data_IF_047999867029
#
_entry.id   IF_047999867029
#
_cell.length_a   1.000
_cell.length_b   1.000
_cell.length_c   1.000
_cell.angle_alpha   90.00
_cell.angle_beta   90.00
_cell.angle_gamma   90.00
#
_symmetry.space_group_name_H-M   'P 1'
#
loop_
_entity.id
_entity.type
_entity.pdbx_description
1 polymer ?
#
# COMPACT_ATOMS: atom_id res chain seq x y z
N UNK A 1 55.57 54.86 15.81
CA UNK A 1 56.92 53.86 16.20
C UNK A 1 57.26 53.23 15.29
N UNK A 2 58.09 53.65 14.97
CA UNK A 2 59.77 52.46 14.38
C UNK A 2 59.57 51.16 13.97
N UNK A 3 59.64 51.07 12.66
CA UNK A 3 60.45 49.76 12.32
C UNK A 3 60.62 48.51 12.38
N UNK A 4 60.51 47.31 11.45
CA UNK A 4 61.31 47.44 10.31
C UNK A 4 60.16 46.43 9.37
N UNK A 5 60.37 46.76 7.94
CA UNK A 5 60.86 46.54 6.79
C UNK A 5 61.29 45.24 6.91
N UNK A 6 61.45 44.60 5.91
CA UNK A 6 62.25 43.86 4.58
C UNK A 6 60.96 43.07 3.47
N UNK A 7 61.15 43.82 2.46
CA UNK A 7 60.32 43.16 0.66
C UNK A 7 61.40 42.49 0.17
N UNK A 8 61.69 42.23 -1.20
CA UNK A 8 60.86 41.41 -1.81
C UNK A 8 61.42 40.23 -2.31
N UNK A 9 60.75 39.33 -3.84
CA UNK A 9 60.77 39.52 -5.15
C UNK A 9 59.82 38.28 -5.46
N UNK A 10 59.24 38.41 -6.19
CA UNK A 10 58.97 38.99 -7.53
C UNK A 10 58.90 37.75 -8.48
N UNK A 11 57.70 37.12 -9.35
CA UNK A 11 57.67 37.52 -10.92
C UNK A 11 56.19 36.28 -10.84
N UNK A 12 55.53 36.74 -11.74
CA UNK A 12 54.16 36.53 -12.42
C UNK A 12 55.11 36.66 -14.03
N UNK A 13 54.40 36.14 -15.49
CA UNK A 13 52.79 35.94 -15.82
C UNK A 13 52.78 34.19 -16.62
N UNK A 14 51.03 34.64 -16.56
CA UNK A 14 50.33 34.44 -18.08
C UNK A 14 49.93 32.85 -18.08
N UNK A 15 48.46 33.28 -17.90
CA UNK A 15 47.10 33.11 -18.93
C UNK A 15 47.80 31.56 -19.94
N UNK A 16 47.45 30.19 -19.47
CA UNK A 16 46.40 30.03 -20.60
C UNK A 16 44.60 29.16 -19.83
N UNK A 17 43.75 28.79 -21.35
CA UNK A 17 42.31 28.83 -20.34
C UNK A 17 41.99 27.15 -20.10
N UNK A 18 41.36 26.81 -19.38
CA UNK A 18 40.81 25.51 -18.88
C UNK A 18 39.59 25.65 -20.21
N UNK A 19 39.58 24.15 -20.95
CA UNK A 19 38.81 23.87 -21.87
C UNK A 19 38.99 22.21 -22.00
N UNK A 20 37.79 21.46 -21.68
CA UNK A 20 37.35 20.37 -21.62
C UNK A 20 37.46 19.21 -20.97
N UNK A 21 37.23 19.22 -19.67
CA UNK A 21 37.05 17.51 -19.30
C UNK A 21 35.29 16.92 -19.39
N UNK A 22 35.18 16.72 -20.63
CA UNK A 22 34.40 15.73 -21.35
C UNK A 22 34.57 15.04 -22.26
N UNK A 23 35.62 14.64 -22.51
CA UNK A 23 36.56 13.71 -23.06
C UNK A 23 37.15 12.23 -22.28
N UNK A 24 37.27 12.04 -21.14
CA UNK A 24 37.59 11.40 -20.52
C UNK A 24 36.75 10.00 -20.17
N UNK A 25 35.65 10.31 -19.80
CA UNK A 25 34.49 9.86 -19.97
C UNK A 25 33.59 8.43 -20.42
N UNK A 26 34.25 8.56 -22.21
CA UNK A 26 33.56 8.15 -23.43
C UNK A 26 34.23 6.90 -23.50
N UNK A 27 35.35 7.04 -22.79
CA UNK A 27 36.48 5.59 -22.97
C UNK A 27 36.41 4.29 -22.28
N UNK A 28 35.99 4.84 -20.96
CA UNK A 28 35.76 3.87 -20.29
C UNK A 28 34.63 3.13 -20.19
N UNK A 29 33.38 3.60 -21.31
CA UNK A 29 32.66 2.13 -21.52
C UNK A 29 32.16 2.03 -22.78
N UNK A 30 33.61 1.69 -23.15
CA UNK A 30 33.77 0.54 -24.29
C UNK A 30 34.54 -0.56 -24.07
N UNK A 31 35.32 -0.36 -22.77
CA UNK A 31 35.69 -1.90 -22.79
C UNK A 31 35.25 -3.01 -21.70
N UNK A 32 34.39 -2.52 -21.29
CA UNK A 32 33.24 -3.44 -20.21
C UNK A 32 32.60 -4.47 -21.16
N UNK A 33 32.34 -4.46 -22.67
CA UNK A 33 31.48 -5.20 -23.27
C UNK A 33 32.38 -7.03 -23.50
N UNK A 34 33.18 -7.11 -23.45
CA UNK A 34 33.66 -8.60 -24.17
C UNK A 34 35.18 -9.08 -22.96
N UNK A 35 34.02 -9.39 -22.32
CA UNK A 35 34.53 -10.60 -21.50
C UNK A 35 33.11 -11.44 -20.72
N UNK A 36 32.71 -12.19 -21.40
CA UNK A 36 31.64 -13.39 -20.20
C UNK A 36 31.31 -14.36 -21.63
N UNK A 37 32.43 -15.10 -22.50
CA UNK A 37 31.54 -16.38 -22.83
C UNK A 37 31.94 -17.45 -22.29
N UNK A 38 31.53 -18.77 -21.64
CA UNK A 38 32.16 -19.96 -21.63
C UNK A 38 31.75 -19.91 -19.55
N UNK A 39 30.81 -20.39 -19.15
CA UNK A 39 31.23 -21.78 -18.17
C UNK A 39 29.36 -22.15 -18.22
N UNK A 40 29.32 -23.53 -19.02
CA UNK A 40 27.72 -24.32 -18.91
C UNK A 40 27.67 -24.72 -18.29
N UNK A 41 26.95 -24.79 -17.56
CA UNK A 41 26.45 -26.17 -16.30
C UNK A 41 25.01 -26.41 -16.84
N UNK A 42 24.91 -27.98 -17.38
CA UNK A 42 24.30 -28.68 -17.85
C UNK A 42 22.68 -28.96 -16.68
N UNK A 43 21.38 -28.23 -16.87
CA UNK A 43 20.42 -29.03 -16.09
C UNK A 43 18.98 -29.71 -17.41
N UNK A 44 19.27 -31.03 -16.69
CA UNK A 44 18.40 -31.88 -17.62
C UNK A 44 17.00 -31.59 -18.03
N UNK A 45 15.98 -31.23 -19.29
CA UNK A 45 15.00 -31.49 -18.72
C UNK A 45 14.06 -32.29 -18.57
N UNK A 46 12.52 -32.10 -17.78
CA UNK A 46 11.79 -33.00 -17.69
C UNK A 46 10.97 -33.93 -19.15
N UNK A 47 11.17 -35.60 -18.87
CA UNK A 47 10.52 -36.18 -19.34
C UNK A 47 8.78 -36.02 -19.94
N UNK A 48 8.64 -35.83 -20.93
CA UNK A 48 6.97 -36.20 -21.11
C UNK A 48 7.32 -36.64 -22.58
N UNK A 49 6.03 -37.86 -21.91
CA UNK A 49 5.82 -39.29 -23.08
C UNK A 49 4.99 -38.64 -24.54
N UNK A 50 5.44 -38.96 -25.71
CA UNK A 50 4.89 -38.85 -27.21
C UNK A 50 3.94 -39.47 -27.02
N UNK A 51 2.43 -38.87 -28.08
CA UNK A 51 1.74 -39.21 -29.46
C UNK A 51 0.98 -38.20 -29.60
N UNK A 52 0.31 -38.68 -30.78
CA UNK A 52 0.39 -38.35 -31.88
C UNK A 52 0.17 -37.09 -33.29
N UNK A 53 0.81 -37.51 -34.23
CA UNK A 53 0.29 -36.47 -35.28
C UNK A 53 -1.02 -37.04 -36.13
N UNK A 54 -1.59 -35.46 -36.68
CA UNK A 54 -2.67 -35.62 -36.89
C UNK A 54 -2.66 -34.60 -38.50
N UNK A 55 -3.25 -34.36 -39.69
CA UNK A 55 -2.68 -33.47 -40.62
C UNK A 55 -2.76 -32.08 -41.22
N UNK A 56 -2.51 -31.82 -42.46
CA UNK A 56 -2.73 -30.10 -42.17
C UNK A 56 -3.43 -29.64 -43.06
N UNK A 57 -3.97 -28.66 -42.43
CA UNK A 57 -4.63 -27.19 -42.87
C UNK A 57 -4.64 -26.77 -44.21
N UNK A 58 -5.91 -26.99 -45.16
CA UNK A 58 -5.65 -25.99 -45.84
C UNK A 58 -5.43 -24.27 -46.16
N UNK A 59 -4.81 -24.00 -47.08
CA UNK A 59 -4.01 -22.45 -47.41
C UNK A 59 -5.68 -22.00 -47.74
N UNK A 60 -5.61 -20.75 -46.91
CA UNK A 60 -6.55 -20.00 -48.19
C UNK A 60 -6.13 -18.21 -47.94
N UNK A 61 -6.05 -18.11 -49.17
CA UNK A 61 -5.66 -16.61 -50.27
C UNK A 61 -5.38 -16.07 -49.62
N UNK A 62 -4.34 -14.69 -50.20
CA UNK A 62 -4.25 -13.62 -50.06
C UNK A 62 -5.82 -12.49 -50.27
N UNK A 63 -5.85 -11.75 -49.51
CA UNK A 63 -7.19 -10.36 -50.02
C UNK A 63 -6.42 -9.28 -49.27
N UNK A 64 -6.10 -8.42 -50.31
CA UNK A 64 -5.74 -6.88 -50.30
C UNK A 64 -6.84 -5.92 -48.87
N UNK A 65 -6.15 -4.90 -48.40
CA UNK A 65 -6.88 -3.99 -47.63
C UNK A 65 -7.76 -2.76 -48.03
N UNK A 66 -8.61 -2.62 -47.64
CA UNK A 66 -9.49 -1.32 -47.60
C UNK A 66 -10.72 -1.64 -47.20
N UNK A 67 -11.04 -1.05 -46.38
CA UNK A 67 -12.64 -0.43 -45.56
C UNK A 67 -13.33 -1.71 -44.04
N UNK A 68 -11.96 -1.61 -43.03
CA UNK A 68 -12.24 -1.70 -42.00
C UNK A 68 -12.17 -0.58 -41.04
N UNK A 69 -12.30 1.09 -41.34
CA UNK A 69 -12.52 2.17 -40.00
C UNK A 69 -13.69 2.72 -39.99
N UNK A 70 -14.74 1.95 -39.29
CA UNK A 70 -15.02 2.47 -38.51
C UNK A 70 -16.63 1.27 -37.43
N UNK A 71 -16.05 0.00 -37.34
CA UNK A 71 -16.89 -0.72 -36.40
C UNK A 71 -16.47 -1.57 -35.65
N UNK A 72 -14.61 -0.88 -35.42
CA UNK A 72 -14.33 -1.28 -34.42
C UNK A 72 -14.29 -0.56 -32.91
N UNK A 73 -15.24 0.01 -32.55
CA UNK A 73 -15.02 1.08 -31.58
C UNK A 73 -16.41 1.05 -31.24
N UNK A 74 -16.96 -0.03 -31.12
CA UNK A 74 -18.66 -0.28 -30.15
C UNK A 74 -18.36 -1.73 -29.84
N UNK A 75 -17.21 -2.17 -29.55
CA UNK A 75 -17.43 -3.95 -29.30
C UNK A 75 -16.65 -4.27 -28.49
N UNK A 76 -15.95 -3.59 -27.07
CA UNK A 76 -15.12 -3.64 -26.35
C UNK A 76 -15.72 -3.03 -24.89
N UNK A 77 -17.14 -2.91 -24.63
CA UNK A 77 -17.11 -2.96 -23.45
C UNK A 77 -17.72 -4.35 -22.55
N UNK A 78 -17.20 -5.38 -22.81
CA UNK A 78 -17.06 -6.44 -21.53
C UNK A 78 -16.57 -5.93 -20.40
N UNK A 79 -17.58 -6.21 -19.39
CA UNK A 79 -17.33 -5.36 -18.26
C UNK A 79 -16.14 -6.66 -17.58
N UNK A 80 -15.42 -6.01 -16.53
CA UNK A 80 -14.65 -6.79 -15.52
C UNK A 80 -14.95 -7.99 -15.22
N UNK A 81 -16.18 -8.03 -14.83
CA UNK A 81 -17.14 -9.24 -14.23
C UNK A 81 -17.53 -9.98 -14.97
N UNK A 82 -17.42 -10.26 -16.32
CA UNK A 82 -17.78 -10.95 -17.60
C UNK A 82 -16.83 -12.04 -17.63
N UNK A 83 -15.50 -11.69 -17.48
CA UNK A 83 -13.90 -12.27 -17.26
C UNK A 83 -14.15 -13.36 -15.67
N UNK A 84 -14.29 -12.75 -15.13
CA UNK A 84 -14.10 -13.58 -13.59
C UNK A 84 -15.34 -14.46 -13.42
N UNK A 85 -16.60 -14.42 -13.92
CA UNK A 85 -17.98 -15.15 -14.04
C UNK A 85 -17.36 -16.59 -14.14
N UNK A 86 -16.37 -16.71 -15.28
CA UNK A 86 -15.57 -17.70 -16.47
C UNK A 86 -14.54 -18.83 -15.36
N UNK A 87 -14.25 -18.01 -14.37
CA UNK A 87 -13.00 -18.66 -13.48
C UNK A 87 -13.54 -19.32 -12.21
N UNK A 88 -14.30 -18.56 -11.85
CA UNK A 88 -15.49 -19.23 -10.05
C UNK A 88 -16.87 -19.91 -10.57
N UNK A 89 -16.59 -20.87 -10.99
CA UNK A 89 -17.32 -21.77 -11.58
C UNK A 89 -18.01 -23.16 -10.82
N UNK A 90 -17.91 -23.64 -9.00
CA UNK A 90 -17.89 -24.05 -8.69
C UNK A 90 -18.39 -23.96 -6.80
N UNK A 91 -19.72 -24.17 -6.60
CA UNK A 91 -20.04 -23.77 -5.39
C UNK A 91 -20.77 -22.33 -4.81
N UNK A 92 -21.81 -22.20 -5.33
CA UNK A 92 -22.91 -21.80 -4.50
C UNK A 92 -23.87 -21.29 -5.20
N UNK A 93 -25.13 -22.61 -5.84
CA UNK A 93 -26.52 -22.21 -6.18
C UNK A 93 -27.29 -23.21 -5.33
N UNK A 94 -28.06 -22.38 -3.91
CA UNK A 94 -29.00 -22.68 -3.66
C UNK A 94 -29.63 -21.24 -2.47
N UNK A 95 -31.13 -21.43 -2.76
CA UNK A 95 -31.55 -20.39 -1.85
C UNK A 95 -31.50 -18.54 -2.51
N UNK A 96 -32.96 -18.32 -3.37
CA UNK A 96 -33.34 -17.29 -3.10
C UNK A 96 -34.51 -17.33 -4.24
N UNK A 97 -35.31 -17.98 -4.12
CA UNK A 97 -36.40 -17.73 -4.74
C UNK A 97 -37.87 -17.57 -4.09
N UNK A 98 -38.41 -16.68 -3.78
CA UNK A 98 -39.69 -16.52 -3.82
C UNK A 98 -40.32 -15.13 -3.36
N UNK A 99 -40.80 -14.41 -4.27
CA UNK A 99 -41.96 -13.56 -3.78
C UNK A 99 -41.95 -12.22 -4.34
N UNK A 100 -42.79 -12.20 -5.41
CA UNK A 100 -43.07 -10.91 -6.79
C UNK A 100 -44.52 -11.05 -6.88
N UNK A 101 -45.01 -10.37 -6.07
CA UNK A 101 -46.23 -10.30 -6.69
C UNK A 101 -46.97 -8.89 -6.88
N UNK A 102 -47.05 -8.43 -8.33
CA UNK A 102 -47.34 -7.00 -8.53
C UNK A 102 -48.66 -6.53 -7.42
N UNK A 103 -48.82 -5.01 -7.54
CA UNK A 103 -49.65 -4.19 -7.82
C UNK A 103 -49.68 -3.12 -8.29
N UNK A 104 -49.84 -2.74 -9.71
CA UNK A 104 -50.00 -1.77 -10.63
C UNK A 104 -51.28 -1.19 -10.21
N UNK A 105 -51.02 0.25 -9.71
CA UNK A 105 -52.64 1.05 -10.29
C UNK A 105 -52.24 2.69 -9.92
N UNK A 106 -52.35 3.36 -11.53
CA UNK A 106 -53.03 4.92 -11.40
C UNK A 106 -52.36 5.81 -10.41
N UNK A 107 -51.95 6.73 -11.32
CA UNK A 107 -52.31 8.28 -11.65
C UNK A 107 -53.18 9.22 -10.74
N UNK A 108 -53.24 9.98 -9.77
CA UNK A 108 -54.22 10.79 -9.37
C UNK A 108 -53.23 12.36 -8.79
N UNK A 109 -53.57 13.28 -9.63
CA UNK A 109 -53.08 14.72 -8.98
C UNK A 109 -53.21 15.08 -8.11
N UNK A 110 -53.31 15.28 -6.97
CA UNK A 110 -53.50 16.50 -6.11
C UNK A 110 -52.67 17.34 -4.98
N UNK A 111 -52.08 18.64 -5.09
CA UNK A 111 -51.61 19.46 -4.22
C UNK A 111 -51.94 19.23 -2.74
N UNK A 112 -50.71 19.33 -2.01
CA UNK A 112 -51.09 19.67 -0.78
C UNK A 112 -49.73 20.19 0.12
N UNK A 113 -49.65 20.70 1.02
CA UNK A 113 -48.07 21.73 1.43
C UNK A 113 -47.15 21.46 1.98
N UNK A 114 -45.86 22.07 1.01
CA UNK A 114 -44.70 21.94 2.00
C UNK A 114 -44.48 21.91 3.56
N UNK A 115 -44.77 20.85 4.00
CA UNK A 115 -44.01 21.08 5.81
C UNK A 115 -42.16 21.68 5.37
N UNK A 116 -42.34 22.48 5.60
CA UNK A 116 -40.90 22.78 6.06
C UNK A 116 -40.46 21.38 6.87
N UNK A 117 -39.48 20.64 7.20
CA UNK A 117 -38.97 20.18 7.66
C UNK A 117 -37.57 20.56 7.75
N UNK A 118 -37.44 21.04 8.93
CA UNK A 118 -35.49 21.11 9.28
C UNK A 118 -34.58 20.19 9.27
N UNK A 119 -33.28 20.63 8.72
CA UNK A 119 -32.49 19.66 8.63
C UNK A 119 -32.53 18.33 9.83
N UNK A 120 -32.38 17.18 9.58
CA UNK A 120 -32.85 16.13 10.74
C UNK A 120 -31.31 16.80 11.00
N UNK A 121 -31.15 16.59 12.46
CA UNK A 121 -29.99 16.55 12.89
C UNK A 121 -29.26 15.33 12.78
N UNK A 122 -28.08 15.20 12.05
CA UNK A 122 -27.57 14.22 11.95
C UNK A 122 -28.13 12.85 12.83
N UNK A 123 -29.13 11.65 13.14
CA UNK A 123 -28.79 11.05 14.13
C UNK A 123 -27.55 10.50 14.44
N UNK A 124 -26.51 10.74 15.62
CA UNK A 124 -25.48 10.22 15.90
C UNK A 124 -25.94 8.65 16.23
N UNK A 125 -25.04 7.88 15.25
CA UNK A 125 -25.06 6.29 15.45
C UNK A 125 -24.82 6.22 16.56
N UNK A 126 -24.99 6.04 17.22
CA UNK A 126 -24.79 4.74 18.54
C UNK A 126 -23.67 4.25 18.93
N UNK A 127 -22.64 4.81 17.85
CA UNK A 127 -21.77 3.72 17.84
C UNK A 127 -20.97 3.55 19.34
N UNK A 128 -21.03 2.18 19.74
CA UNK A 128 -20.04 1.75 20.97
C UNK A 128 -18.74 2.48 20.87
N UNK A 129 -18.32 2.93 22.13
CA UNK A 129 -17.19 3.36 22.13
C UNK A 129 -16.11 2.23 21.72
N UNK A 130 -14.87 3.27 20.99
CA UNK A 130 -14.17 2.55 20.57
C UNK A 130 -13.41 1.56 21.43
N UNK A 131 -12.82 0.12 21.39
CA UNK A 131 -12.85 -0.86 22.68
C UNK A 131 -11.66 -1.47 21.72
N UNK A 132 -10.17 -1.85 21.80
CA UNK A 132 -9.71 -2.96 21.79
C UNK A 132 -9.90 -4.28 22.59
N UNK A 133 -10.80 -4.18 23.06
CA UNK A 133 -11.47 -5.82 24.38
C UNK A 133 -11.95 -6.37 23.34
N UNK A 134 -11.03 -7.82 23.48
CA UNK A 134 -10.94 -8.87 22.88
C UNK A 134 -10.24 -8.64 21.22
N UNK A 135 -9.13 -8.14 21.57
CA UNK A 135 -8.06 -8.04 20.75
C UNK A 135 -6.85 -8.05 21.54
N UNK A 136 -6.01 -9.37 20.75
CA UNK A 136 -4.49 -9.60 21.21
C UNK A 136 -3.37 -8.96 20.40
N UNK A 137 -2.76 -8.02 21.09
CA UNK A 137 -2.01 -7.22 19.89
C UNK A 137 -0.36 -7.63 21.07
N UNK A 138 0.65 -7.96 19.88
CA UNK A 138 2.22 -8.56 20.00
C UNK A 138 2.58 -7.41 19.14
N UNK A 139 3.89 -7.05 20.13
CA UNK A 139 5.01 -6.18 19.82
C UNK A 139 6.11 -7.13 19.01
N UNK A 140 6.84 -7.34 17.83
CA UNK A 140 7.95 -7.75 17.65
C UNK A 140 9.30 -7.17 18.13
N UNK A 141 9.86 -8.17 18.27
CA UNK A 141 11.14 -8.05 19.62
C UNK A 141 12.21 -8.41 18.28
N UNK A 142 13.44 -7.52 17.97
CA UNK A 142 14.27 -7.92 17.30
C UNK A 142 15.57 -8.52 17.79
N UNK A 143 15.99 -9.53 17.13
CA UNK A 143 17.29 -10.17 18.07
C UNK A 143 18.59 -9.16 18.50
N UNK A 144 18.54 -9.43 19.65
CA UNK A 144 19.81 -8.05 19.96
C UNK A 144 21.16 -9.19 20.43
N UNK A 145 21.35 -10.09 19.73
CA UNK A 145 22.65 -10.67 19.31
C UNK A 145 22.63 -11.59 18.25
N UNK A 146 23.89 -12.17 18.24
CA UNK A 146 24.18 -13.43 17.28
C UNK A 146 23.47 -14.90 17.66
N UNK A 147 22.83 -15.47 16.52
CA UNK A 147 21.87 -16.52 17.13
C UNK A 147 20.43 -16.53 17.39
N UNK A 148 19.71 -15.14 18.41
CA UNK A 148 18.67 -14.99 18.66
C UNK A 148 17.57 -14.73 17.59
N UNK A 149 16.29 -15.42 17.78
CA UNK A 149 15.47 -14.90 16.39
C UNK A 149 14.53 -14.39 16.84
N UNK A 150 13.58 -13.67 16.00
CA UNK A 150 12.93 -12.65 16.46
C UNK A 150 11.65 -13.53 17.14
N UNK A 151 10.69 -13.26 17.75
CA UNK A 151 9.74 -13.29 18.67
C UNK A 151 9.10 -12.24 18.94
N UNK A 152 7.52 -12.49 19.59
CA UNK A 152 6.59 -12.01 19.75
C UNK A 152 6.23 -11.95 21.07
N UNK A 153 6.10 -10.61 21.66
CA UNK A 153 5.89 -10.16 23.16
C UNK A 153 4.26 -9.68 23.27
N UNK A 154 3.37 -10.48 24.00
CA UNK A 154 1.74 -10.05 24.11
C UNK A 154 2.11 -8.47 24.35
N UNK A 155 0.92 -7.56 24.10
CA UNK A 155 0.94 -6.34 24.98
C UNK A 155 -0.33 -6.38 26.03
N UNK A 156 -0.48 -6.27 26.67
CA UNK A 156 -1.60 -5.74 28.13
C UNK A 156 -2.20 -4.46 27.27
N UNK A 157 -3.80 -4.44 27.93
CA UNK A 157 -4.00 -3.25 27.15
C UNK A 157 -4.05 -1.78 27.68
N UNK A 158 -2.83 -1.71 28.84
CA UNK A 158 -2.33 -0.71 29.24
C UNK A 158 -0.72 -0.13 28.18
N UNK A 159 -0.23 -1.39 28.10
CA UNK A 159 0.72 -1.18 26.61
C UNK A 159 0.40 -0.81 25.44
N UNK A 160 -0.88 -1.42 25.06
CA UNK A 160 -1.38 -1.18 24.01
C UNK A 160 -1.88 0.28 23.96
N UNK A 161 -2.52 0.83 24.55
CA UNK A 161 -2.84 1.75 24.72
C UNK A 161 -1.37 3.16 24.47
N UNK A 162 -1.11 2.81 25.04
CA UNK A 162 0.53 3.55 25.51
C UNK A 162 1.07 3.25 23.98
N UNK A 163 0.86 2.43 23.12
CA UNK A 163 1.44 1.82 21.51
C UNK A 163 0.71 2.88 21.09
N UNK A 164 -0.24 3.19 21.11
CA UNK A 164 -1.72 3.93 20.13
C UNK A 164 -1.21 5.63 20.73
N UNK A 165 -0.85 6.00 21.99
CA UNK A 165 -0.35 7.54 22.25
C UNK A 165 0.81 7.55 21.50
N UNK A 166 1.78 6.49 21.59
CA UNK A 166 2.93 6.56 20.50
C UNK A 166 2.98 6.78 18.94
N UNK A 167 1.77 6.09 18.64
CA UNK A 167 1.85 6.13 17.41
C UNK A 167 0.88 7.56 17.04
N UNK A 168 0.15 7.99 17.51
CA UNK A 168 -0.49 9.28 17.25
C UNK A 168 0.42 10.98 17.95
N UNK A 169 1.66 10.83 18.08
CA UNK A 169 2.55 11.69 18.50
C UNK A 169 2.51 12.69 17.06
N UNK A 170 2.57 14.14 17.01
CA UNK A 170 3.06 15.10 16.49
C UNK A 170 4.02 14.19 14.95
N UNK A 171 3.80 14.56 13.43
CA UNK A 171 4.36 14.28 12.59
C UNK A 171 4.59 12.53 12.45
N UNK A 172 3.46 11.76 12.54
CA UNK A 172 3.13 10.92 12.22
C UNK A 172 2.21 9.93 11.48
N UNK A 173 3.01 8.66 10.98
CA UNK A 173 1.78 7.69 9.97
C UNK A 173 1.51 6.35 10.79
N UNK A 174 0.41 6.18 10.60
CA UNK A 174 0.16 4.48 10.89
C UNK A 174 -0.44 3.77 9.70
N UNK A 175 0.38 2.94 9.40
CA UNK A 175 0.00 1.83 8.05
C UNK A 175 -0.93 0.56 8.70
N UNK A 176 -2.12 0.35 8.21
CA UNK A 176 -2.77 -0.65 8.35
C UNK A 176 -3.03 -1.61 7.92
N UNK A 177 -2.07 -2.27 7.59
CA UNK A 177 -2.59 -3.59 6.80
C UNK A 177 -3.50 -4.94 7.06
N UNK A 178 -4.13 -4.80 5.76
CA UNK A 178 -5.60 -5.39 5.89
C UNK A 178 -5.09 -6.71 4.73
N UNK A 179 -5.93 -7.46 4.78
CA UNK A 179 -6.75 -8.55 3.99
C UNK A 179 -7.86 -7.94 3.48
N UNK A 180 -8.03 -7.30 2.18
CA UNK A 180 -9.22 -6.53 1.50
C UNK A 180 -10.30 -7.21 2.03
N UNK A 181 -10.64 -8.14 1.89
CA UNK A 181 -11.18 -9.37 1.51
C UNK A 181 -11.91 -9.73 2.82
N UNK A 182 -11.33 -9.54 4.28
CA UNK A 182 -11.89 -9.81 5.50
C UNK A 182 -12.43 -8.82 5.81
N UNK A 183 -13.65 -8.92 6.61
CA UNK A 183 -14.60 -8.17 7.54
C UNK A 183 -13.71 -7.95 8.82
N UNK A 184 -13.51 -8.98 9.40
CA UNK A 184 -12.60 -8.79 10.73
C UNK A 184 -11.70 -7.65 10.97
N UNK A 185 -10.71 -7.61 9.94
CA UNK A 185 -9.91 -6.33 9.73
C UNK A 185 -10.25 -5.09 9.75
N UNK A 186 -11.33 -4.93 8.46
CA UNK A 186 -12.29 -3.68 8.59
C UNK A 186 -12.89 -3.38 10.17
N UNK A 187 -13.38 -4.09 10.70
CA UNK A 187 -13.96 -4.12 11.62
C UNK A 187 -12.92 -3.20 12.99
N UNK A 188 -11.36 -4.53 13.17
CA UNK A 188 -10.47 -3.46 13.54
C UNK A 188 -9.85 -2.33 13.04
N UNK A 189 -9.92 -2.11 11.76
CA UNK A 189 -9.33 -0.91 11.43
C UNK A 189 -10.20 0.62 12.05
N UNK A 190 -11.71 -0.04 11.64
CA UNK A 190 -12.52 1.16 12.33
C UNK A 190 -12.59 1.26 13.56
N UNK A 191 -11.90 0.81 14.77
CA UNK A 191 -11.54 0.73 16.03
C UNK A 191 -10.36 1.81 15.87
N UNK A 192 -9.35 0.96 15.45
CA UNK A 192 -7.98 1.34 15.54
C UNK A 192 -7.74 3.05 14.73
N UNK A 193 -8.99 3.70 13.95
CA UNK A 193 -8.74 4.68 13.42
C UNK A 193 -9.41 5.50 14.09
N UNK A 194 -10.75 5.06 15.10
CA UNK A 194 -11.10 6.30 16.07
C UNK A 194 -10.36 6.64 17.16
N UNK A 195 -9.43 5.28 17.99
CA UNK A 195 -8.28 5.57 18.97
C UNK A 195 -7.50 6.92 18.45
N UNK A 196 -6.71 6.55 17.27
CA UNK A 196 -6.11 7.62 17.13
C UNK A 196 -6.36 8.68 16.50
N UNK A 197 -7.91 8.71 16.14
CA UNK A 197 -8.94 10.11 15.92
C UNK A 197 -8.57 10.79 17.25
N UNK A 198 -9.34 9.83 18.60
CA UNK A 198 -9.48 10.60 19.68
C UNK A 198 -8.15 10.93 20.67
N UNK A 199 -6.96 10.47 20.03
CA UNK A 199 -5.49 10.68 20.59
C UNK A 199 -5.22 12.11 19.91
N UNK A 200 -5.10 12.07 18.66
CA UNK A 200 -4.70 13.28 18.19
C UNK A 200 -5.13 14.53 18.35
N UNK A 201 -6.95 14.08 18.54
CA UNK A 201 -7.49 15.43 18.96
C UNK A 201 -7.25 15.67 20.47
N UNK A 202 -7.02 14.66 21.30
CA UNK A 202 -6.70 14.74 22.98
C UNK A 202 -5.10 15.63 22.98
N UNK A 203 -4.42 16.00 21.96
CA UNK A 203 -2.98 16.95 21.58
C UNK A 203 -3.08 17.97 20.56
N UNK A 204 -4.78 18.36 20.03
CA UNK A 204 -4.80 19.30 19.10
C UNK A 204 -3.91 19.03 17.81
N UNK A 205 -3.94 17.99 17.56
CA UNK A 205 -3.45 17.82 16.16
C UNK A 205 -4.06 17.10 15.18
N UNK A 206 -3.84 17.79 14.14
CA UNK A 206 -4.67 17.50 12.42
C UNK A 206 -4.82 16.29 12.41
N UNK A 207 -5.31 15.51 12.08
CA UNK A 207 -6.36 14.13 12.01
C UNK A 207 -6.11 14.18 10.71
N UNK A 208 -5.72 12.86 9.29
CA UNK A 208 -6.63 12.45 8.44
C UNK A 208 -6.36 11.09 8.19
N UNK A 209 -7.62 10.15 7.48
CA UNK A 209 -7.67 9.04 6.96
C UNK A 209 -7.14 8.67 5.77
N UNK A 210 -6.37 7.99 5.47
CA UNK A 210 -6.14 7.53 3.52
C UNK A 210 -6.29 6.28 3.72
N UNK A 211 -6.79 5.80 2.09
CA UNK A 211 -7.64 4.92 1.65
C UNK A 211 -6.79 4.39 0.48
N UNK A 212 -6.57 3.30 0.26
CA UNK A 212 -6.12 2.45 -1.05
C UNK A 212 -7.14 2.70 -2.17
N UNK A 213 -8.09 2.13 -1.35
CA UNK A 213 -9.58 2.05 -2.39
C UNK A 213 -9.90 2.58 -3.23
N UNK A 214 -9.32 4.41 -3.14
CA UNK A 214 -9.90 5.39 -3.84
C UNK A 214 -8.45 6.16 -4.16
N UNK A 215 -9.08 5.81 -6.16
CA UNK A 215 -7.77 6.62 -6.95
C UNK A 215 -7.63 8.14 -6.47
N UNK A 216 -6.61 8.82 -6.96
CA UNK A 216 -6.66 10.54 -6.60
C UNK A 216 -7.30 11.49 -7.06
N UNK A 217 -7.75 10.87 -8.68
CA UNK A 217 -8.75 11.56 -9.12
C UNK A 217 -10.64 11.66 -8.32
N UNK A 218 -10.22 10.73 -7.67
CA UNK A 218 -11.73 11.28 -6.82
C UNK A 218 -11.38 11.68 -5.17
N UNK A 219 -10.56 12.78 -4.75
CA UNK A 219 -10.36 12.90 -3.41
C UNK A 219 -10.99 14.24 -3.51
N UNK A 220 -12.28 14.98 -4.74
CA UNK A 220 -13.39 15.47 -4.03
C UNK A 220 -14.44 14.49 -3.64
N UNK A 221 -14.31 13.74 -3.63
CA UNK A 221 -15.59 12.72 -3.46
C UNK A 221 -15.61 12.39 -2.08
N UNK A 222 -14.09 11.98 -1.55
CA UNK A 222 -13.82 12.28 -0.49
C UNK A 222 -14.08 13.33 0.60
N UNK A 223 -13.71 14.45 -0.28
CA UNK A 223 -13.59 15.69 0.91
C UNK A 223 -15.36 15.98 0.94
N UNK A 224 -16.23 15.58 -0.22
CA UNK A 224 -17.89 15.87 0.00
C UNK A 224 -18.38 15.07 1.25
N UNK A 225 -18.04 13.38 1.59
CA UNK A 225 -17.89 12.75 2.13
C UNK A 225 -17.49 12.94 3.41
N UNK A 226 -16.47 13.39 3.79
CA UNK A 226 -15.99 13.63 5.09
C UNK A 226 -16.74 14.38 5.80
N UNK A 227 -17.26 15.95 4.95
CA UNK A 227 -17.89 16.80 5.55
C UNK A 227 -19.54 16.74 5.32
N UNK A 228 -20.01 15.72 5.32
CA UNK A 228 -21.12 14.74 5.27
C UNK A 228 -22.00 15.51 4.35
N UNK A 229 -21.43 15.92 2.80
CA UNK A 229 -22.28 16.29 2.06
C UNK A 229 -22.78 14.72 0.92
N UNK A 230 -22.47 13.69 1.33
CA UNK A 230 -22.30 12.82 0.82
C UNK A 230 -23.02 11.22 1.22
N UNK A 231 -23.51 10.57 1.27
CA UNK A 231 -24.37 9.53 1.55
C UNK A 231 -22.99 8.56 1.28
N UNK A 232 -23.06 7.09 2.10
CA UNK A 232 -22.93 5.69 1.90
C UNK A 232 -22.49 5.47 0.26
N UNK A 233 -24.20 5.29 -0.04
CA UNK A 233 -24.44 4.76 -1.22
C UNK A 233 -23.91 6.18 -2.42
N UNK A 234 -23.80 7.05 -2.34
CA UNK A 234 -23.17 8.36 -2.90
C UNK A 234 -21.69 8.17 -2.87
N UNK A 235 -21.10 7.60 -2.14
CA UNK A 235 -19.71 7.98 -2.02
C UNK A 235 -19.41 6.39 -3.20
N UNK A 236 -20.42 5.22 -2.79
CA UNK A 236 -19.74 3.86 -3.12
C UNK A 236 -19.84 4.51 -5.00
N UNK A 237 -21.05 4.83 -5.48
CA UNK A 237 -21.05 5.22 -6.60
C UNK A 237 -20.16 6.31 -7.31
N UNK A 238 -19.78 7.87 -6.57
CA UNK A 238 -19.05 8.39 -7.44
C UNK A 238 -17.15 8.00 -6.85
N UNK A 239 -16.88 7.07 -6.34
CA UNK A 239 -15.92 6.49 -6.30
C UNK A 239 -15.71 5.44 -7.58
N UNK A 240 -16.65 5.28 -8.31
CA UNK A 240 -16.88 4.09 -9.20
C UNK A 240 -16.57 2.15 -8.52
N UNK A 241 -16.62 2.78 -7.26
CA UNK A 241 -16.67 1.32 -6.36
C UNK A 241 -16.01 0.33 -6.83
N UNK A 242 -17.69 -0.43 -7.52
CA UNK A 242 -17.76 -1.41 -8.30
C UNK A 242 -17.12 -1.71 -9.30
N UNK A 243 -16.48 -0.84 -10.29
CA UNK A 243 -15.26 -1.09 -11.14
C UNK A 243 -13.87 -0.86 -10.99
N UNK A 244 -13.53 0.06 -9.76
CA UNK A 244 -12.55 -0.17 -9.60
C UNK A 244 -11.72 -0.88 -8.19
N UNK A 245 -12.56 -1.30 -7.18
CA UNK A 245 -11.98 -2.51 -5.87
C UNK A 245 -12.85 -3.28 -6.31
N UNK A 246 -11.89 -4.00 -6.72
CA UNK A 246 -12.63 -5.69 -6.88
C UNK A 246 -13.32 -6.10 -5.46
N UNK A 247 -13.15 -5.28 -4.48
CA UNK A 247 -14.04 -5.86 -2.81
C UNK A 247 -14.93 -5.75 -2.91
N UNK A 248 -16.51 -5.79 -1.82
CA UNK A 248 -17.24 -4.98 -1.66
C UNK A 248 -17.54 -4.07 -0.95
N UNK A 249 -17.75 -3.29 -1.16
CA UNK A 249 -18.10 -1.90 -0.64
C UNK A 249 -18.48 -1.98 0.97
N UNK A 250 -19.46 -2.95 1.32
CA UNK A 250 -19.79 -3.57 2.40
C UNK A 250 -18.90 -3.44 3.09
N UNK A 251 -17.64 -4.34 3.06
CA UNK A 251 -16.76 -4.37 3.88
C UNK A 251 -16.30 -3.28 4.65
N UNK A 252 -16.25 -2.18 3.86
CA UNK A 252 -15.52 -0.99 4.26
C UNK A 252 -16.27 -0.24 4.93
N UNK A 253 -17.81 -0.27 5.05
CA UNK A 253 -18.97 0.87 5.55
C UNK A 253 -18.36 0.88 7.49
N UNK A 254 -17.87 -0.40 8.31
CA UNK A 254 -17.75 0.03 9.46
C UNK A 254 -16.52 1.19 9.50
N UNK A 255 -15.99 1.23 8.34
CA UNK A 255 -15.10 2.29 8.84
C UNK A 255 -15.52 3.92 8.53
N UNK A 256 -16.31 3.98 6.96
CA UNK A 256 -16.75 5.00 6.40
C UNK A 256 -17.98 5.28 7.37
N UNK A 257 -18.41 4.54 7.79
CA UNK A 257 -19.82 5.34 9.19
C UNK A 257 -19.15 5.96 10.50
N UNK A 258 -18.10 5.55 10.49
CA UNK A 258 -17.44 5.75 11.86
C UNK A 258 -16.47 7.40 11.25
N UNK A 259 -16.25 7.39 9.89
CA UNK A 259 -16.08 8.84 9.30
C UNK A 259 -16.44 9.99 9.23
N UNK A 260 -17.76 9.29 8.95
CA UNK A 260 -18.76 10.39 8.42
C UNK A 260 -19.33 11.59 9.27
N UNK A 261 -19.34 12.38 8.40
CA UNK A 261 -19.76 13.99 9.36
C UNK A 261 -18.77 14.37 10.30
N UNK A 262 -17.41 13.75 10.63
CA UNK A 262 -16.86 14.41 11.88
C UNK A 262 -15.38 15.37 11.36
N UNK A 263 -15.69 15.83 10.39
CA UNK A 263 -14.71 16.92 9.29
C UNK A 263 -13.38 16.39 9.90
N UNK A 264 -13.00 15.15 9.81
CA UNK A 264 -11.65 14.16 9.27
C UNK A 264 -11.51 14.56 7.64
N UNK A 265 -10.56 14.55 7.59
CA UNK A 265 -9.83 15.04 6.08
C UNK A 265 -9.88 13.26 5.67
N UNK A 266 -10.10 13.14 4.60
CA UNK A 266 -9.74 11.73 3.94
C UNK A 266 -8.55 12.11 2.67
N UNK A 267 -7.78 10.58 2.79
CA UNK A 267 -6.99 11.19 1.56
C UNK A 267 -7.06 9.98 0.31
N UNK A 268 -7.49 10.56 -0.84
CA UNK A 268 -7.59 9.74 -1.51
C UNK A 268 -5.82 8.94 -1.82
N UNK A 269 -5.52 7.77 -1.58
CA UNK A 269 -3.82 7.30 -1.73
C UNK A 269 -3.73 6.38 -3.23
N UNK A 270 -4.53 5.57 -4.17
CA UNK A 270 -4.05 5.07 -5.09
C UNK A 270 -3.69 6.12 -6.32
N UNK A 271 -2.84 6.08 -7.16
CA UNK A 271 -2.38 6.97 -8.63
C UNK A 271 -3.87 5.93 -9.37
N UNK A 272 -4.17 6.89 -10.34
CA UNK A 272 -5.03 6.37 -11.34
C UNK A 272 -5.30 5.13 -12.45
N UNK A 273 -5.83 4.07 -12.17
CA UNK A 273 -5.73 2.64 -12.85
C UNK A 273 -5.46 3.16 -14.15
N UNK A 274 -5.58 4.38 -14.88
CA UNK A 274 -5.47 4.68 -16.15
C UNK A 274 -3.86 4.80 -15.94
N UNK A 275 -2.77 5.90 -14.99
CA UNK A 275 -1.21 5.80 -15.12
C UNK A 275 -0.43 4.41 -14.55
N UNK A 276 -1.43 3.77 -13.78
CA UNK A 276 -1.36 2.10 -12.92
C UNK A 276 -1.12 1.02 -14.44
N UNK A 277 -1.94 1.21 -15.40
CA UNK A 277 -2.43 0.87 -16.58
C UNK A 277 -0.84 1.05 -17.40
N UNK A 278 -0.69 2.40 -17.40
CA UNK A 278 0.18 3.11 -18.58
C UNK A 278 1.64 2.69 -18.30
N UNK A 279 1.91 2.23 -16.69
CA UNK A 279 3.46 1.59 -16.35
C UNK A 279 3.23 0.14 -15.89
N UNK A 280 2.14 -0.59 -15.94
CA UNK A 280 2.11 -2.19 -16.39
C UNK A 280 2.99 -2.28 -18.04
N UNK A 281 2.06 -1.46 -18.79
CA UNK A 281 2.59 -1.59 -20.26
C UNK A 281 3.39 -1.23 -20.95
N UNK A 282 4.10 0.25 -20.53
CA UNK A 282 5.42 0.99 -20.83
C UNK A 282 6.74 1.06 -20.36
N UNK A 283 6.31 0.73 -18.63
CA UNK A 283 7.32 1.14 -17.73
C UNK A 283 6.82 2.27 -17.58
N UNK A 284 7.58 3.10 -16.40
CA UNK A 284 7.89 4.37 -15.97
C UNK A 284 7.85 5.61 -17.31
N UNK A 285 8.65 4.63 -18.35
CA UNK A 285 8.66 5.67 -19.49
C UNK A 285 7.57 6.27 -20.19
N UNK A 286 6.52 5.13 -20.11
CA UNK A 286 5.29 5.84 -20.04
C UNK A 286 4.14 6.90 -20.00
N UNK A 287 5.12 7.39 -18.63
CA UNK A 287 4.07 8.57 -17.74
C UNK A 287 5.00 9.66 -18.54
N UNK A 288 4.50 10.61 -18.52
CA UNK A 288 5.08 12.27 -18.92
C UNK A 288 5.87 12.28 -17.33
N UNK A 289 6.53 13.21 -17.68
CA UNK A 289 7.88 13.12 -16.29
C UNK A 289 7.02 14.24 -15.44
N UNK A 290 6.41 14.72 -16.02
CA UNK A 290 5.40 16.05 -14.83
C UNK A 290 4.89 14.69 -13.95
N UNK A 291 4.03 13.73 -14.72
CA UNK A 291 3.27 12.74 -14.08
C UNK A 291 4.35 11.65 -12.92
N UNK A 292 5.32 11.80 -13.56
CA UNK A 292 5.97 11.02 -12.55
C UNK A 292 6.51 11.18 -11.45
N UNK A 293 7.11 12.88 -12.12
CA UNK A 293 7.43 13.39 -10.53
C UNK A 293 6.10 14.01 -9.43
N UNK A 294 5.18 13.73 -9.90
CA UNK A 294 3.49 14.07 -9.13
C UNK A 294 3.39 13.02 -8.18
N UNK A 295 3.94 11.41 -9.17
CA UNK A 295 3.65 10.38 -8.59
C UNK A 295 4.56 9.49 -7.29
N UNK A 296 5.68 10.20 -7.89
CA UNK A 296 7.34 9.69 -7.46
C UNK A 296 7.98 10.99 -7.18
N UNK A 297 7.61 12.09 -5.84
CA UNK A 297 8.44 13.13 -5.98
C UNK A 297 10.13 12.94 -5.47
N UNK A 298 9.94 11.86 -4.73
CA UNK A 298 11.74 11.34 -4.36
C UNK A 298 12.35 10.10 -4.98
N UNK A 299 12.08 9.93 -6.27
CA UNK A 299 12.60 9.24 -6.98
C UNK A 299 13.96 8.79 -6.82
N UNK A 300 14.87 9.91 -6.47
CA UNK A 300 16.01 9.76 -6.51
C UNK A 300 16.42 8.93 -4.71
N UNK A 301 15.62 9.10 -3.97
CA UNK A 301 15.98 8.22 -2.58
C UNK A 301 15.08 7.25 -2.67
N UNK A 302 14.07 6.87 -3.39
CA UNK A 302 13.80 5.48 -4.29
C UNK A 302 15.31 4.48 -4.81
N UNK A 303 16.01 5.80 -6.05
CA UNK A 303 17.16 4.69 -6.34
C UNK A 303 18.17 3.97 -5.25
N UNK A 304 18.15 5.03 -3.96
CA UNK A 304 19.11 4.58 -3.49
C UNK A 304 18.91 3.72 -2.07
N UNK A 305 17.53 4.08 -2.08
CA UNK A 305 16.80 2.78 -1.36
C UNK A 305 16.76 1.25 -1.70
N UNK A 306 16.55 1.73 -3.23
CA UNK A 306 16.78 0.02 -3.94
C UNK A 306 18.27 -0.47 -4.12
N UNK A 307 19.00 -0.06 -3.80
CA UNK A 307 20.44 -0.71 -3.50
C UNK A 307 20.52 -0.94 -2.21
N UNK A 308 20.04 -0.98 -0.98
CA UNK A 308 20.32 -1.06 0.22
C UNK A 308 20.39 -2.54 0.18
N UNK A 309 20.42 -3.48 1.39
CA UNK A 309 20.46 -4.99 1.75
C UNK A 309 19.00 -5.36 1.97
N UNK A 310 18.70 -6.72 1.31
CA UNK A 310 17.27 -7.31 1.71
C UNK A 310 16.22 -6.56 0.82
N UNK A 311 16.31 -5.02 0.22
CA UNK A 311 15.26 -5.12 -1.32
C UNK A 311 15.28 -6.15 -2.46
N UNK A 312 16.78 -6.83 -2.42
CA UNK A 312 16.18 -7.66 -3.69
C UNK A 312 15.46 -8.89 -3.32
N UNK A 313 15.28 -9.02 -2.13
CA UNK A 313 14.66 -10.03 -1.31
C UNK A 313 13.41 -9.94 -1.17
N UNK A 314 12.90 -8.64 -0.23
CA UNK A 314 12.11 -7.97 -0.53
C UNK A 314 11.21 -8.21 -1.75
N UNK A 315 11.89 -7.44 -2.61
CA UNK A 315 11.22 -7.40 -4.35
C UNK A 315 11.00 -8.99 -4.99
N UNK A 316 11.34 -10.23 -4.51
CA UNK A 316 11.26 -11.34 -4.69
C UNK A 316 10.18 -12.15 -4.11
N UNK A 317 10.05 -11.95 -2.75
CA UNK A 317 9.09 -12.82 -1.83
C UNK A 317 8.18 -11.82 -1.40
N UNK A 318 7.85 -10.30 -1.51
CA UNK A 318 6.53 -10.08 -1.32
C UNK A 318 6.20 -9.26 -2.77
N UNK A 319 6.95 -8.43 -3.61
CA UNK A 319 6.15 -8.01 -4.79
C UNK A 319 6.19 -9.28 -5.86
N UNK A 320 7.17 -10.08 -6.11
CA UNK A 320 6.80 -10.57 -7.70
C UNK A 320 6.07 -12.21 -7.19
N UNK A 321 6.51 -11.99 -6.02
CA UNK A 321 5.71 -13.75 -5.01
C UNK A 321 4.23 -13.38 -5.51
N UNK A 322 3.30 -12.45 -5.88
CA UNK A 322 1.87 -12.19 -5.88
C UNK A 322 1.87 -11.64 -7.42
N UNK A 323 3.04 -12.24 -8.10
CA UNK A 323 2.79 -11.83 -9.73
C UNK A 323 1.71 -13.26 -10.48
N UNK A 324 1.89 -14.15 -10.04
CA UNK A 324 1.11 -15.03 -10.15
C UNK A 324 -0.11 -15.46 -10.08
N UNK A 325 -0.31 -14.93 -8.78
CA UNK A 325 -1.55 -14.75 -8.59
C UNK A 325 -2.54 -13.87 -9.29
N UNK A 326 -2.26 -12.56 -9.40
CA UNK A 326 -2.49 -11.53 -10.06
C UNK A 326 -3.14 -12.09 -11.29
N UNK A 327 -1.56 -12.64 -12.23
CA UNK A 327 -1.93 -12.87 -13.37
C UNK A 327 -3.33 -14.14 -13.36
N UNK A 328 -3.47 -14.60 -12.71
CA UNK A 328 -4.54 -16.12 -12.48
C UNK A 328 -6.09 -15.16 -12.33
N UNK A 329 -6.16 -14.16 -11.35
CA UNK A 329 -7.16 -13.23 -11.35
C UNK A 329 -7.83 -12.24 -12.58
N UNK A 330 -6.87 -12.27 -13.71
CA UNK A 330 -7.04 -11.60 -14.34
C UNK A 330 -6.66 -10.51 -14.47
N UNK A 331 -6.26 -9.43 -13.61
CA UNK A 331 -5.86 -7.98 -13.44
C UNK A 331 -4.97 -7.16 -14.02
N UNK A 332 -4.04 -7.95 -14.50
CA UNK A 332 -2.90 -7.45 -15.23
C UNK A 332 -3.10 -7.10 -16.58
N UNK A 333 -3.88 -7.76 -17.19
CA UNK A 333 -4.36 -7.64 -18.39
C UNK A 333 -3.57 -8.88 -19.75
N UNK A 334 -3.74 -8.84 -20.40
CA UNK A 334 -3.45 -9.90 -21.36
C UNK A 334 -2.13 -10.74 -21.26
N UNK A 335 -0.81 -9.66 -21.38
CA UNK A 335 0.41 -10.17 -21.53
C UNK A 335 1.06 -9.58 -20.64
N UNK A 336 1.27 -9.69 -19.25
CA UNK A 336 1.80 -8.97 -18.72
C UNK A 336 3.65 -9.30 -18.22
N UNK A 337 4.07 -7.74 -18.08
CA UNK A 337 5.77 -8.05 -18.06
C UNK A 337 6.17 -8.20 -16.36
N UNK A 338 6.86 -8.92 -15.74
CA UNK A 338 7.02 -9.09 -14.14
C UNK A 338 7.67 -7.64 -14.04
N UNK A 339 8.56 -6.98 -15.32
CA UNK A 339 9.11 -5.81 -14.81
C UNK A 339 8.30 -4.51 -14.93
N UNK A 340 7.65 -4.56 -15.36
CA UNK A 340 6.57 -3.45 -15.61
C UNK A 340 5.16 -3.63 -14.14
N UNK A 341 5.42 -4.85 -14.09
CA UNK A 341 4.38 -5.43 -13.08
C UNK A 341 5.21 -5.00 -11.56
N UNK A 342 6.29 -4.84 -11.72
CA UNK A 342 7.18 -4.33 -10.54
C UNK A 342 7.40 -3.16 -10.96
N UNK A 343 7.43 -2.41 -11.52
CA UNK A 343 7.52 -1.11 -11.86
C UNK A 343 6.15 -0.49 -11.51
N UNK A 344 4.51 -0.95 -11.64
CA UNK A 344 3.46 -0.30 -11.19
C UNK A 344 3.43 -0.83 -9.78
N UNK A 345 3.88 -1.48 -9.02
CA UNK A 345 4.12 -1.72 -7.86
C UNK A 345 4.87 -0.76 -6.77
N UNK A 346 5.73 -0.72 -7.62
CA UNK A 346 6.82 0.19 -6.91
C UNK A 346 5.92 1.93 -7.00
N UNK A 347 5.49 2.12 -8.03
CA UNK A 347 4.93 3.55 -8.76
C UNK A 347 3.77 3.33 -7.54
N UNK A 348 3.02 2.69 -7.27
CA UNK A 348 1.48 2.77 -6.60
C UNK A 348 2.05 2.51 -4.82
N UNK A 349 3.13 2.16 -4.41
CA UNK A 349 3.65 2.58 -2.84
C UNK A 349 4.47 4.10 -2.71
N UNK A 350 4.91 4.66 -3.73
CA UNK A 350 5.33 5.73 -3.52
C UNK A 350 4.37 7.22 -3.79
N UNK A 351 3.12 6.48 -4.45
CA UNK A 351 2.19 7.75 -4.96
C UNK A 351 1.54 7.28 -3.37
N UNK A 352 1.11 6.42 -3.04
CA UNK A 352 -0.02 6.24 -2.04
C UNK A 352 0.95 6.79 -0.58
N UNK A 353 2.62 6.27 -0.64
CA UNK A 353 3.13 7.09 0.82
C UNK A 353 3.36 9.05 0.05
N UNK A 354 3.48 9.29 -0.65
CA UNK A 354 3.58 10.46 -0.81
C UNK A 354 2.54 11.21 -0.39
N UNK A 355 1.32 10.64 -0.76
CA UNK A 355 0.13 11.18 -0.47
C UNK A 355 0.28 11.58 1.27
N UNK A 356 0.28 10.78 1.84
CA UNK A 356 0.42 11.26 3.65
C UNK A 356 1.37 12.26 4.24
N UNK A 357 2.58 11.81 3.34
CA UNK A 357 3.73 12.71 3.43
C UNK A 357 3.10 14.20 2.91
N UNK A 358 2.83 14.40 2.23
CA UNK A 358 1.79 16.18 1.35
C UNK A 358 0.98 16.04 3.22
N UNK A 359 0.30 15.44 3.23
CA UNK A 359 -0.38 15.73 4.38
C UNK A 359 -0.01 16.02 5.86
N UNK A 360 0.89 15.72 5.95
CA UNK A 360 2.08 15.50 7.32
C UNK A 360 2.77 17.53 7.09
N UNK A 361 3.34 17.31 5.85
CA UNK A 361 4.06 18.57 5.55
C UNK A 361 2.98 19.82 5.47
N UNK A 362 1.75 19.83 4.98
CA UNK A 362 0.83 20.72 4.90
C UNK A 362 0.36 20.99 6.36
N UNK A 363 0.39 19.93 7.20
CA UNK A 363 -0.62 20.57 8.56
C UNK A 363 0.78 20.43 9.36
N UNK A 364 1.37 21.47 10.09
CA UNK A 364 2.13 20.78 11.23
C UNK A 364 1.87 19.71 12.46
N UNK A 365 2.34 18.75 12.43
CA UNK A 365 2.14 17.88 13.73
C UNK A 365 1.01 16.99 13.05
N UNK A 366 0.84 16.86 11.80
CA UNK A 366 -0.50 16.09 11.54
C UNK A 366 0.10 14.43 12.00
N UNK A 367 -1.16 13.95 11.55
CA UNK A 367 -0.86 12.47 12.03
C UNK A 367 -1.97 11.64 10.95
N UNK A 368 -1.70 10.36 10.28
CA UNK A 368 -2.34 10.08 9.08
C UNK A 368 -2.43 8.57 9.62
N UNK A 369 -3.68 7.93 9.52
CA UNK A 369 -3.82 6.06 9.70
C UNK A 369 -3.93 6.51 8.08
N UNK A 370 -3.41 5.25 7.66
CA UNK A 370 -3.08 4.68 5.96
C UNK A 370 -3.53 3.64 5.61
N UNK A 371 -4.75 3.20 5.38
CA UNK A 371 -5.23 1.98 4.89
C UNK A 371 -5.23 1.41 4.17
N UNK A 372 -4.50 -0.01 4.31
CA UNK A 372 -4.10 -0.45 2.65
C UNK A 372 -3.56 -1.82 2.52
N UNK A 373 -3.59 -2.59 1.83
CA UNK A 373 -3.21 -4.36 1.65
C UNK A 373 -1.89 -4.58 2.54
N UNK A 374 -2.06 -5.61 3.26
CA UNK A 374 -0.40 -5.89 4.16
C UNK A 374 0.34 -6.27 3.40
N UNK A 375 0.72 -6.55 2.00
CA UNK A 375 1.50 -6.32 1.19
C UNK A 375 2.27 -5.37 0.85
N UNK A 376 1.40 -3.89 0.95
CA UNK A 376 2.11 -2.61 0.69
C UNK A 376 2.37 -2.07 2.36
N UNK A 377 2.24 -2.78 3.28
CA UNK A 377 3.11 -2.43 4.61
C UNK A 377 3.86 -3.62 5.28
N UNK A 378 3.97 -4.84 4.71
CA UNK A 378 4.77 -5.57 5.49
C UNK A 378 5.98 -5.64 5.48
N UNK A 379 6.84 -6.01 6.41
CA UNK A 379 8.31 -6.60 5.73
C UNK A 379 9.44 -5.32 5.44
N UNK A 380 8.89 -3.94 5.83
CA UNK A 380 9.77 -2.77 5.32
C UNK A 380 10.11 -2.21 3.91
N UNK A 381 10.20 -1.65 2.74
CA UNK A 381 10.47 -0.60 1.88
C UNK A 381 9.20 -0.50 0.72
N UNK A 382 7.95 -1.20 1.74
CA UNK A 382 6.72 -0.79 1.04
C UNK A 382 6.07 0.53 1.33
N UNK A 383 4.99 0.30 1.44
CA UNK A 383 4.77 2.30 1.66
C UNK A 383 5.27 2.86 2.70
N UNK A 384 5.31 2.12 4.05
CA UNK A 384 5.60 2.70 5.16
C UNK A 384 7.02 3.18 5.07
N UNK A 385 8.27 2.23 4.44
CA UNK A 385 9.47 3.14 4.68
C UNK A 385 9.92 3.69 3.66
N UNK A 386 8.71 3.82 2.48
CA UNK A 386 9.20 4.94 1.48
C UNK A 386 8.86 6.14 1.92
N UNK A 387 7.50 6.40 2.78
CA UNK A 387 6.93 7.36 3.35
C UNK A 387 7.85 8.09 4.77
N UNK A 388 8.53 6.99 5.36
CA UNK A 388 9.53 7.49 6.49
C UNK A 388 10.74 8.14 5.68
N UNK A 389 11.34 7.21 4.60
CA UNK A 389 12.23 8.21 3.71
C UNK A 389 12.21 9.49 2.98
N UNK A 390 10.69 9.08 2.50
CA UNK A 390 10.53 10.78 1.91
C UNK A 390 9.88 11.68 2.91
N UNK A 391 9.64 11.40 4.17
CA UNK A 391 9.37 12.61 5.24
C UNK A 391 10.04 12.86 5.37
N UNK A 392 11.91 11.90 6.16
CA UNK A 392 13.08 12.38 6.78
C UNK A 392 13.87 12.95 5.73
N UNK A 393 14.63 12.17 4.94
CA UNK A 393 15.68 12.45 3.70
C UNK A 393 15.02 13.36 2.73
N UNK A 394 13.75 13.04 2.23
CA UNK A 394 12.95 14.07 0.90
C UNK A 394 12.43 15.10 1.30
N UNK A 395 12.11 15.20 2.30
CA UNK A 395 11.22 16.57 3.34
C UNK A 395 11.65 17.00 4.40
N UNK A 396 12.33 16.52 5.04
CA UNK A 396 13.08 17.02 5.90
C UNK A 396 12.62 17.05 7.03
N UNK A 397 11.24 16.51 7.28
CA UNK A 397 9.91 16.07 8.49
C UNK A 397 10.88 15.92 10.14
N UNK A 398 10.99 17.27 10.56
CA UNK A 398 11.75 16.64 11.52
C UNK A 398 10.68 15.77 13.11
N UNK A 399 11.48 15.03 13.84
CA UNK A 399 10.57 14.12 14.79
C UNK A 399 9.74 13.17 13.60
N UNK A 400 9.92 12.65 12.04
CA UNK A 400 8.99 12.09 11.74
C UNK A 400 9.19 11.16 12.29
N UNK A 401 8.15 10.09 12.02
CA UNK A 401 7.81 8.45 12.72
C UNK A 401 6.77 7.89 11.58
N UNK A 402 6.96 6.21 11.33
CA UNK A 402 5.94 5.97 10.83
C UNK A 402 6.01 4.43 11.61
N UNK A 403 4.64 3.98 12.09
CA UNK A 403 4.46 3.08 12.43
C UNK A 403 3.59 1.90 11.67
N UNK A 404 4.05 0.13 11.45
CA UNK A 404 3.39 -0.68 10.96
C UNK A 404 2.64 -1.49 11.76
N UNK A 405 1.40 -1.62 11.15
CA UNK A 405 0.59 -2.51 11.76
C UNK A 405 0.19 -3.30 11.18
N UNK A 406 0.16 -4.80 11.25
CA UNK A 406 -0.71 -5.83 10.36
C UNK A 406 -1.37 -6.18 11.19
N UNK A 407 -2.58 -6.48 10.65
CA UNK A 407 -3.67 -6.89 10.98
C UNK A 407 -4.22 -8.75 10.77
N UNK A 408 -4.21 -9.25 12.14
CA UNK A 408 -4.72 -10.73 11.60
C UNK A 408 -4.19 -11.45 10.59
N UNK A 409 -2.10 -11.57 10.49
CA UNK A 409 -1.63 -11.64 9.59
C UNK A 409 -1.51 -13.27 9.70
N UNK A 410 -1.15 -13.84 8.65
CA UNK A 410 -1.41 -15.36 8.45
C UNK A 410 0.22 -15.90 8.17
N UNK A 411 0.29 -17.27 8.23
CA UNK A 411 1.32 -17.94 7.90
C UNK A 411 1.61 -17.79 6.15
N UNK A 412 0.86 -17.73 5.32
CA UNK A 412 0.92 -17.22 4.49
C UNK A 412 1.20 -15.81 3.94
N UNK A 413 0.53 -15.01 4.79
CA UNK A 413 1.16 -13.38 4.50
C UNK A 413 2.38 -13.25 4.91
N UNK A 414 2.60 -14.05 5.33
CA UNK A 414 4.49 -13.93 5.87
C UNK A 414 5.28 -14.31 5.54
N UNK A 415 5.28 -15.01 3.51
CA UNK A 415 5.98 -15.66 2.82
C UNK A 415 6.28 -16.78 4.00
N UNK A 416 5.49 -17.72 4.39
CA UNK A 416 5.50 -19.13 5.35
C UNK A 416 4.69 -20.20 5.25
N UNK A 417 3.94 -20.15 4.07
CA UNK A 417 3.09 -21.28 3.91
C UNK A 417 3.35 -22.51 3.84
N UNK A 418 4.59 -23.20 4.58
CA UNK A 418 5.04 -24.63 4.26
C UNK A 418 5.22 -24.79 5.82
N UNK A 419 5.63 -23.37 6.64
CA UNK A 419 6.02 -23.62 7.87
C UNK A 419 4.59 -23.62 9.78
N UNK A 420 3.69 -23.18 8.80
CA UNK A 420 2.11 -23.33 9.55
C UNK A 420 2.43 -22.26 11.05
N UNK A 421 3.50 -21.45 10.43
CA UNK A 421 4.15 -20.75 11.45
C UNK A 421 4.27 -18.84 11.09
N UNK A 422 4.29 -17.81 11.49
CA UNK A 422 4.39 -16.54 10.96
C UNK A 422 6.23 -16.70 10.77
N UNK A 423 6.65 -15.79 9.63
CA UNK A 423 7.73 -15.49 10.06
C UNK A 423 7.74 -14.19 10.03
N UNK A 424 8.83 -14.05 11.37
CA UNK A 424 8.57 -12.72 11.90
C UNK A 424 9.56 -11.26 11.16
N UNK A 425 10.26 -11.73 10.55
CA UNK A 425 11.45 -11.21 9.96
C UNK A 425 11.81 -11.98 8.05
N UNK A 426 12.20 -10.63 7.29
CA UNK A 426 12.11 -11.46 5.57
C UNK A 426 13.61 -12.01 5.39
N UNK A 427 14.71 -11.31 6.34
CA UNK A 427 15.68 -11.29 7.05
C UNK A 427 16.25 -12.04 8.10
N UNK A 428 16.77 -13.14 7.79
CA UNK A 428 17.05 -13.79 9.13
C UNK A 428 18.64 -13.15 10.03
N UNK A 429 19.10 -12.50 9.33
CA UNK A 429 20.67 -11.70 9.51
C UNK A 429 20.33 -9.98 9.03
N UNK A 430 21.51 -9.06 9.60
CA UNK A 430 21.07 -7.86 9.28
C UNK A 430 21.35 -7.49 7.76
N UNK A 431 20.63 -6.21 7.43
CA UNK A 431 19.55 -5.93 7.83
C UNK A 431 18.16 -6.57 8.18
N UNK A 432 17.53 -6.55 9.56
CA UNK A 432 16.41 -6.92 10.54
C UNK A 432 15.04 -6.01 9.22
N UNK A 433 14.82 -7.01 8.42
CA UNK A 433 12.98 -6.54 8.68
C UNK A 433 11.97 -7.22 8.84
N UNK A 434 11.49 -6.29 9.92
CA UNK A 434 10.83 -7.05 10.77
C UNK A 434 9.09 -7.09 10.03
N UNK A 435 8.07 -8.32 10.09
CA UNK A 435 7.19 -7.83 9.48
C UNK A 435 6.13 -7.02 9.52
N UNK A 436 6.12 -6.54 10.70
CA UNK A 436 5.67 -5.19 11.28
C UNK A 436 6.06 -4.35 12.24
N UNK A 437 5.78 -3.26 13.32
CA UNK A 437 5.81 -2.49 14.23
C UNK A 437 4.87 -3.33 15.34
N UNK A 438 3.77 -4.01 15.41
CA UNK A 438 2.81 -4.26 15.81
C UNK A 438 1.95 -5.32 15.07
N UNK A 439 1.33 -6.54 15.65
CA UNK A 439 0.91 -7.66 15.32
C UNK A 439 -0.85 -7.10 15.83
N UNK A 440 -1.61 -7.16 15.04
CA UNK A 440 -3.08 -7.59 16.42
C UNK A 440 -4.12 -8.94 15.77
N UNK A 441 -4.35 -9.46 16.81
CA UNK A 441 -5.47 -10.19 16.15
C UNK A 441 -6.85 -10.41 16.92
N UNK A 442 -7.70 -10.63 16.45
CA UNK A 442 -9.18 -10.74 16.55
C UNK A 442 -9.09 -12.00 18.04
N UNK A 443 -9.76 -11.58 18.94
CA UNK A 443 -9.21 -12.48 20.11
C UNK A 443 -9.60 -14.23 19.97
N UNK A 444 -10.09 -14.70 18.81
CA UNK A 444 -10.07 -15.81 18.85
C UNK A 444 -9.21 -16.42 17.96
N UNK A 445 -7.71 -16.07 18.07
CA UNK A 445 -6.88 -16.24 17.19
C UNK A 445 -5.50 -16.02 17.63
N UNK A 446 -5.06 -16.65 18.87
CA UNK A 446 -3.58 -16.94 18.32
C UNK A 446 -2.90 -16.39 17.47
N UNK A 447 -1.58 -16.09 17.69
CA UNK A 447 -0.41 -16.38 16.82
C UNK A 447 -0.42 -17.78 16.40
N UNK A 448 -0.18 -18.54 14.83
CA UNK A 448 -0.37 -20.09 14.67
C UNK A 448 1.26 -20.35 14.98
N UNK A 449 1.33 -21.23 16.23
CA UNK A 449 2.54 -21.70 16.82
C UNK A 449 3.14 -21.10 17.31
N UNK A 450 3.05 -19.48 17.85
CA UNK A 450 3.90 -19.13 18.89
C UNK A 450 3.51 -18.96 20.48
N UNK A 451 4.63 -19.27 20.90
CA UNK A 451 4.34 -19.26 22.53
C UNK A 451 4.28 -17.93 22.81
N UNK A 452 3.29 -17.39 23.58
CA UNK A 452 3.57 -16.20 23.77
C UNK A 452 4.12 -16.10 25.41
N UNK A 453 5.13 -15.73 25.17
CA UNK A 453 5.97 -15.49 26.51
C UNK A 453 5.36 -14.05 27.46
N UNK A 454 5.18 -14.68 28.54
CA UNK A 454 4.11 -13.59 29.31
C UNK A 454 4.91 -12.33 29.79
N UNK A 455 4.40 -11.29 29.84
CA UNK A 455 5.06 -10.18 30.11
C UNK A 455 5.84 -10.10 31.32
N UNK A 456 7.40 -9.89 31.16
CA UNK A 456 8.04 -10.07 32.52
C UNK A 456 7.22 -9.59 33.66
N UNK A 457 7.37 -10.26 34.74
CA UNK A 457 6.61 -10.03 35.89
C UNK A 457 7.49 -8.80 36.87
N UNK A 458 7.79 -7.65 37.09
CA UNK A 458 8.60 -6.71 37.19
C UNK A 458 8.07 -7.27 38.69
N UNK A 459 9.48 -8.14 39.12
CA UNK A 459 9.74 -8.18 40.80
C UNK A 459 10.44 -6.61 41.14
N UNK A 460 9.47 -6.51 41.94
CA UNK A 460 10.08 -5.07 42.91
C UNK A 460 11.46 -5.47 43.45
N UNK A 461 12.06 -4.64 43.17
CA UNK A 461 13.85 -4.49 43.76
C UNK A 461 13.32 -4.55 45.33
N UNK A 462 13.26 -5.44 46.53
CA UNK A 462 13.60 -5.55 47.69
C UNK A 462 15.03 -4.73 47.95
N UNK A 463 14.91 -3.46 48.07
CA UNK A 463 16.50 -2.89 48.99
C UNK A 463 16.70 -4.23 50.21
N UNK A 464 17.82 -4.85 49.66
CA UNK A 464 18.62 -5.27 51.12
C UNK A 464 19.03 -4.06 51.98
N UNK A 465 18.62 -3.64 52.85
CA UNK A 465 19.16 -2.89 53.83
C UNK A 465 20.02 -3.77 54.69
N UNK A 466 21.11 -3.92 54.43
CA UNK A 466 22.17 -4.12 55.48
C UNK A 466 23.56 -3.97 55.35
#
# INVERSE_FOLDING_TARGET
MSRRRTMPTDRDPMRCGALTATRLFYLLLIAARSSLRCLAFSVPPPLWSARPSHPPSPSLSAVSPQEETATALALQSESRRDRVTRAVGHSAAAAAASSLQLLSGTAGTSGSPRLFLPPQAAAESQSRAPSLDGYKAFRLLQPQGDGESPSLRALDTSELESFIKAAAQPNSMVFLGEHHNRKEDHELQAQLVDLLAMEAKSKGLPFAVGFEQVETPFQKVLDQFGVGKLSLEGLEDKTEWKVRWQWPFELYTPIFDRLRGRRIPLLALNPSDADTETVMVRGFPGLSQAKLRELMPDSKGFAEQAKQPGFRQYTTEVILSSYGAHVQMGVLGDSPDPKNFFAARVLRDEAMAARGVEFVKSNPGGVVAMLMGGDHVKFRFGSSDRALRMGRDGFGLKDFQVTSVMLNPTSEDSVSSRRRQLRLSLTEESPFLPLADLLIFNSDKAPPGFSVSPPPVETPKVGASS
#
